data_IF_000894398513
#
_entry.id   IF_000894398513
#
_cell.length_a   1.000
_cell.length_b   1.000
_cell.length_c   1.000
_cell.angle_alpha   90.00
_cell.angle_beta   90.00
_cell.angle_gamma   90.00
#
_symmetry.space_group_name_H-M   'P 1'
#
loop_
_entity.id
_entity.type
_entity.pdbx_description
1 polymer ?
#
# COMPACT_ATOMS: atom_id res chain seq x y z
N UNK A 1 14.69 -1.58 6.30
CA UNK A 1 13.70 -2.28 6.69
C UNK A 1 12.55 -2.33 5.71
N UNK A 2 11.71 -3.14 5.89
CA UNK A 2 10.74 -3.66 4.74
C UNK A 2 9.72 -3.08 4.46
N UNK A 3 9.11 -2.13 5.57
CA UNK A 3 8.16 -1.20 5.93
C UNK A 3 8.21 -0.11 5.37
N UNK A 4 9.73 0.41 5.18
CA UNK A 4 9.97 1.75 4.38
C UNK A 4 9.98 1.76 3.07
N UNK A 5 10.42 0.85 2.61
CA UNK A 5 10.39 0.23 1.06
C UNK A 5 9.35 -0.35 0.80
N UNK A 6 8.05 -0.87 1.27
CA UNK A 6 6.91 -1.35 1.12
C UNK A 6 6.12 0.25 0.64
N UNK A 7 6.05 1.14 1.71
CA UNK A 7 5.66 2.16 2.00
C UNK A 7 5.93 3.01 0.18
N UNK A 8 7.12 3.36 0.08
CA UNK A 8 7.76 3.65 -1.02
C UNK A 8 6.97 3.00 -2.30
N UNK A 9 7.44 2.31 -2.34
CA UNK A 9 6.54 1.24 -3.53
C UNK A 9 5.04 1.16 -3.71
N UNK A 10 4.75 1.06 -2.72
CA UNK A 10 3.25 1.29 -3.12
C UNK A 10 2.85 2.94 -3.02
N UNK A 11 3.25 3.53 -2.65
CA UNK A 11 3.38 4.96 -2.90
C UNK A 11 3.61 5.25 -4.98
N UNK A 12 4.38 4.79 -5.24
CA UNK A 12 4.87 5.01 -6.19
C UNK A 12 4.06 4.27 -7.29
N UNK A 13 3.83 2.73 -6.98
CA UNK A 13 3.02 2.48 -7.63
C UNK A 13 1.78 2.80 -8.25
N UNK A 14 1.10 3.75 -7.12
CA UNK A 14 0.05 4.09 -7.79
C UNK A 14 -0.03 5.79 -8.25
N UNK A 15 1.22 5.93 -8.37
CA UNK A 15 1.02 7.15 -9.47
C UNK A 15 1.61 8.41 -8.46
N UNK A 16 1.71 8.43 -7.07
CA UNK A 16 1.54 9.36 -6.11
C UNK A 16 3.14 9.65 -6.14
N UNK A 17 3.45 11.49 -6.27
CA UNK A 17 4.52 11.70 -5.35
C UNK A 17 4.51 11.85 -3.83
N UNK A 18 5.30 11.82 -3.00
CA UNK A 18 5.24 12.04 -1.52
C UNK A 18 4.02 13.68 -1.28
N UNK A 19 3.88 14.49 -1.63
CA UNK A 19 3.51 15.51 -1.52
C UNK A 19 1.85 14.92 -1.09
N UNK A 20 1.62 14.78 -2.79
CA UNK A 20 -0.26 13.97 -2.84
C UNK A 20 -0.19 13.23 -1.88
N UNK A 21 0.51 11.93 -1.35
CA UNK A 21 0.53 11.04 -0.56
C UNK A 21 0.12 11.39 0.83
N UNK A 22 1.56 12.38 1.17
CA UNK A 22 1.00 12.89 2.45
C UNK A 22 -0.43 13.77 2.67
N UNK A 23 -0.95 14.71 1.67
CA UNK A 23 -2.49 15.37 1.60
C UNK A 23 -2.80 14.13 1.81
N UNK A 24 -3.50 12.75 1.22
CA UNK A 24 -4.37 11.84 1.04
C UNK A 24 -4.38 10.93 2.89
N UNK A 25 -2.96 11.41 2.99
CA UNK A 25 -3.10 10.64 4.86
C UNK A 25 -3.09 11.18 5.78
N UNK A 26 -3.17 13.14 5.35
CA UNK A 26 -3.23 13.93 6.42
C UNK A 26 -2.14 13.91 7.32
N UNK A 27 -0.93 14.29 6.22
CA UNK A 27 0.29 14.26 7.09
C UNK A 27 1.24 15.20 6.27
N UNK A 28 2.49 15.65 7.24
CA UNK A 28 3.52 16.50 6.64
C UNK A 28 4.11 15.60 5.21
N UNK A 29 4.67 16.15 3.89
CA UNK A 29 5.85 15.56 3.12
C UNK A 29 6.84 15.00 4.36
N UNK A 30 7.17 15.76 4.45
CA UNK A 30 8.39 15.61 5.70
C UNK A 30 7.92 14.41 6.56
N UNK A 31 6.90 13.75 7.00
CA UNK A 31 6.51 12.71 7.68
C UNK A 31 6.52 11.75 6.78
N UNK A 32 6.19 11.73 6.06
CA UNK A 32 6.14 10.38 4.39
C UNK A 32 7.84 10.25 4.45
N UNK A 33 8.83 11.60 4.17
CA UNK A 33 9.73 10.86 3.52
C UNK A 33 10.46 10.21 4.85
N UNK A 34 10.05 10.68 6.29
CA UNK A 34 10.81 9.73 7.20
C UNK A 34 10.33 8.84 7.48
N UNK A 35 9.13 8.55 7.30
CA UNK A 35 8.70 6.97 6.57
C UNK A 35 9.57 6.29 5.70
N UNK A 36 9.61 6.43 4.46
CA UNK A 36 10.30 5.90 3.27
C UNK A 36 11.94 5.59 3.72
N UNK A 37 12.44 6.48 4.19
CA UNK A 37 13.90 6.79 4.38
C UNK A 37 14.38 5.46 5.79
N UNK A 38 13.33 5.15 6.27
CA UNK A 38 13.61 4.28 7.73
C UNK A 38 13.59 5.24 9.02
N UNK A 39 13.84 6.38 8.61
CA UNK A 39 14.45 7.69 9.79
C UNK A 39 12.70 7.10 11.06
N UNK A 40 11.34 7.32 11.13
CA UNK A 40 10.67 7.34 11.72
C UNK A 40 9.48 5.85 11.29
N UNK A 41 9.52 5.56 12.25
CA UNK A 41 7.99 4.51 11.68
C UNK A 41 6.89 5.09 11.82
N UNK A 42 5.74 5.04 10.73
CA UNK A 42 4.13 5.46 10.99
C UNK A 42 3.90 4.86 12.37
N UNK A 43 2.70 5.35 12.96
CA UNK A 43 2.00 4.65 14.09
C UNK A 43 1.22 3.75 14.05
N UNK A 44 0.96 2.95 14.77
CA UNK A 44 -0.36 1.51 14.28
C UNK A 44 -1.39 2.35 13.28
N UNK A 45 -1.93 3.45 14.11
CA UNK A 45 -3.13 3.91 13.41
C UNK A 45 -2.76 4.62 11.82
N UNK A 46 -1.40 5.02 11.72
CA UNK A 46 -1.22 5.45 10.35
C UNK A 46 -0.95 4.36 9.91
N UNK A 47 -0.48 3.26 10.11
CA UNK A 47 -0.07 1.56 9.68
C UNK A 47 -1.34 1.53 9.25
N UNK A 48 -2.39 1.64 9.90
CA UNK A 48 -3.82 1.06 9.53
C UNK A 48 -4.24 1.83 8.59
N UNK A 49 -4.71 3.11 8.88
CA UNK A 49 -4.72 3.84 7.20
C UNK A 49 -3.65 3.89 6.10
N UNK A 50 -2.76 3.63 6.11
CA UNK A 50 -1.89 3.46 5.00
C UNK A 50 -2.14 2.13 4.46
N UNK A 51 -2.40 0.80 4.64
CA UNK A 51 -3.00 -0.52 4.58
C UNK A 51 -4.28 -0.13 4.06
N UNK A 52 -5.31 0.64 4.40
CA UNK A 52 -6.90 0.69 3.92
C UNK A 52 -6.54 1.61 2.52
N UNK A 53 -5.68 2.62 2.66
CA UNK A 53 -5.63 3.37 1.55
C UNK A 53 -5.63 2.59 0.46
N UNK A 54 -4.28 1.57 0.22
CA UNK A 54 -3.64 1.35 -0.68
C UNK A 54 -4.32 -0.09 -0.92
N UNK A 55 -5.25 -0.87 0.12
CA UNK A 55 -6.14 -1.85 -0.02
C UNK A 55 -5.16 -3.30 0.49
N UNK A 56 -4.02 -3.00 0.54
CA UNK A 56 -3.40 -4.70 1.41
C UNK A 56 -3.66 -4.35 3.17
N UNK A 57 -2.85 -5.40 3.32
CA UNK A 57 -2.88 -5.68 5.00
C UNK A 57 -1.66 -5.21 5.25
N UNK A 58 -1.87 -4.97 6.46
CA UNK A 58 -1.09 -4.27 7.51
C UNK A 58 0.42 -5.39 7.60
N UNK A 59 0.17 -6.82 7.67
CA UNK A 59 1.47 -7.43 7.28
C UNK A 59 2.14 -7.49 6.24
N UNK A 60 1.60 -7.31 4.86
CA UNK A 60 1.92 -6.72 3.81
C UNK A 60 2.83 -5.93 4.52
N UNK A 61 2.75 -4.36 4.64
CA UNK A 61 3.00 -3.26 4.77
C UNK A 61 4.43 -3.94 5.38
N UNK A 62 4.67 -4.14 6.64
CA UNK A 62 5.86 -5.09 7.63
C UNK A 62 6.49 -5.72 6.96
N UNK A 63 6.18 -6.81 5.85
CA UNK A 63 6.97 -7.41 5.36
C UNK A 63 7.18 -9.11 6.32
N UNK A 64 5.91 -9.29 6.81
CA UNK A 64 5.60 -10.54 7.70
C UNK A 64 4.71 -11.33 6.98
N UNK A 65 4.14 -11.40 5.81
CA UNK A 65 3.28 -12.22 4.53
C UNK A 65 4.22 -12.59 3.42
N UNK A 66 4.18 -13.68 3.13
CA UNK A 66 4.72 -13.92 1.78
C UNK A 66 3.63 -14.00 0.87
N UNK A 67 2.37 -13.74 0.90
CA UNK A 67 1.21 -13.88 0.50
C UNK A 67 0.68 -12.45 0.07
N UNK A 68 0.27 -11.71 -0.37
CA UNK A 68 -0.11 -10.25 -0.73
C UNK A 68 -1.66 -10.73 -1.02
N UNK A 69 -2.43 -10.23 0.17
CA UNK A 69 -3.58 -9.88 0.06
C UNK A 69 -4.31 -8.78 -0.16
N UNK A 70 -5.41 -8.24 -1.08
CA UNK A 70 -5.74 -7.39 -1.96
C UNK A 70 -7.35 -7.17 -1.11
N UNK A 71 -8.01 -6.38 -0.43
CA UNK A 71 -9.08 -6.07 -0.12
C UNK A 71 -9.80 -5.73 -1.29
N UNK A 72 -10.76 -6.56 -1.68
CA UNK A 72 -11.85 -6.72 -2.95
C UNK A 72 -13.22 -6.25 -2.48
N UNK A 73 -13.93 -6.00 -1.42
CA UNK A 73 -14.88 -5.90 -0.76
C UNK A 73 -15.62 -4.96 -1.32
N UNK A 74 -15.10 -3.89 -1.67
CA UNK A 74 -16.16 -3.12 -2.49
C UNK A 74 -16.00 -3.13 -3.27
N UNK A 75 -15.93 -4.17 -4.05
CA UNK A 75 -15.73 -4.27 -6.14
C UNK A 75 -17.15 -5.25 -6.19
N UNK A 76 -17.76 -4.96 -6.95
CA UNK A 76 -18.87 -5.62 -7.84
C UNK A 76 -18.59 -7.08 -7.90
N UNK A 77 -19.03 -8.12 -8.04
CA UNK A 77 -18.34 -8.99 -8.55
C UNK A 77 -17.69 -9.25 -10.03
N UNK A 78 -18.54 -8.33 -10.99
CA UNK A 78 -17.91 -8.09 -12.42
C UNK A 78 -16.45 -7.55 -12.09
N UNK A 79 -15.99 -6.58 -11.42
CA UNK A 79 -14.60 -6.29 -10.95
C UNK A 79 -13.88 -7.18 -10.22
N UNK A 80 -14.39 -8.07 -9.30
CA UNK A 80 -13.54 -8.70 -8.81
C UNK A 80 -12.97 -9.57 -9.73
N UNK A 81 -13.90 -10.41 -11.01
CA UNK A 81 -13.57 -11.13 -11.78
C UNK A 81 -12.81 -10.24 -13.14
N UNK A 82 -12.50 -8.97 -13.84
CA UNK A 82 -11.68 -8.22 -14.37
C UNK A 82 -10.15 -8.95 -12.73
N UNK A 83 -10.16 -8.38 -11.67
CA UNK A 83 -8.94 -7.79 -11.38
C UNK A 83 -8.32 -9.88 -11.15
N UNK A 84 -9.04 -10.61 -11.25
CA UNK A 84 -8.56 -12.45 -11.09
C UNK A 84 -8.30 -12.51 -12.70
N UNK A 85 -9.01 -11.90 -13.87
CA UNK A 85 -8.32 -12.84 -14.86
C UNK A 85 -7.04 -11.80 -15.35
N UNK A 86 -6.41 -10.63 -15.05
CA UNK A 86 -5.35 -9.86 -14.90
C UNK A 86 -4.62 -10.90 -13.65
N UNK A 87 -4.73 -11.10 -12.54
CA UNK A 87 -3.83 -11.65 -12.18
C UNK A 87 -3.62 -13.36 -12.96
N UNK A 88 -4.57 -13.98 -12.89
CA UNK A 88 -3.97 -15.05 -14.04
C UNK A 88 -3.02 -14.45 -14.74
N UNK A 89 -3.51 -13.61 -16.08
CA UNK A 89 -2.81 -13.56 -17.20
C UNK A 89 -1.20 -12.84 -16.93
N UNK A 90 -0.97 -12.52 -15.74
CA UNK A 90 -0.01 -11.89 -15.20
C UNK A 90 1.13 -13.66 -14.78
N UNK A 91 0.50 -14.50 -14.19
CA UNK A 91 0.97 -15.48 -13.45
C UNK A 91 1.13 -16.73 -14.44
N UNK A 92 0.65 -16.53 -15.51
CA UNK A 92 1.10 -17.74 -16.38
C UNK A 92 1.96 -17.23 -17.46
N UNK A 93 3.03 -16.26 -17.32
CA UNK A 93 3.96 -16.09 -18.11
C UNK A 93 5.15 -17.18 -18.33
#
# INVERSE_FOLDING_TARGET
MLLNENIKKLRTASGLNQVDFAKKMGVSKQCVSNWENDNVMPSVEMLVKIADFFKVTTDYILGRNELVYLDVSGLSDEQINHVALIVNDLATK
#
